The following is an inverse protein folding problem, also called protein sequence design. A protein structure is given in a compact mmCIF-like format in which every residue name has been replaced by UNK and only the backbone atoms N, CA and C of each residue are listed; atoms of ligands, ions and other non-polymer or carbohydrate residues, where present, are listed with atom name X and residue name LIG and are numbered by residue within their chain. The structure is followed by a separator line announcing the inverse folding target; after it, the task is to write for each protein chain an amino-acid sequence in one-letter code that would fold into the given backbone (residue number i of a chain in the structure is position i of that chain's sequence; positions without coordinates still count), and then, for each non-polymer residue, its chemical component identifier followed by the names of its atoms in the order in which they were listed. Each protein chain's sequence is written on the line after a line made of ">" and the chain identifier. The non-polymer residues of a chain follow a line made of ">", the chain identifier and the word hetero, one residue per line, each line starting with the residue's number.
data_IF_356154231584
#
_entry.id   IF_356154231584
#
_cell.length_a   1.000
_cell.length_b   1.000
_cell.length_c   1.000
_cell.angle_alpha   90.00
_cell.angle_beta   90.00
_cell.angle_gamma   90.00
#
_symmetry.space_group_name_H-M   'P 1'
#
loop_
_entity.id
_entity.type
_entity.pdbx_description
1 polymer ?
#
# COMPACT_ATOMS: atom_id res chain seq x y z
N UNK A 1 0.77 9.97 -23.39
CA UNK A 1 1.80 10.01 -23.46
C UNK A 1 2.45 11.58 -22.45
N UNK A 2 1.39 11.95 -21.63
CA UNK A 2 1.66 13.20 -21.05
C UNK A 2 1.59 12.94 -19.29
N UNK A 3 0.70 12.55 -18.87
CA UNK A 3 0.55 12.30 -16.93
C UNK A 3 1.83 11.95 -16.56
N UNK A 4 2.60 11.33 -17.06
CA UNK A 4 3.91 10.69 -15.79
C UNK A 4 5.07 11.62 -16.00
N UNK A 5 4.97 13.23 -17.25
CA UNK A 5 5.92 13.31 -16.65
C UNK A 5 6.20 14.51 -15.91
N UNK A 6 4.39 15.23 -15.57
CA UNK A 6 4.12 15.66 -14.15
C UNK A 6 4.23 15.38 -12.87
N UNK A 7 4.24 13.97 -12.51
CA UNK A 7 4.55 13.45 -11.58
C UNK A 7 6.06 13.47 -10.96
N UNK A 8 7.00 13.17 -11.92
CA UNK A 8 8.37 13.09 -12.15
C UNK A 8 8.77 14.62 -11.65
N UNK A 9 8.20 15.64 -11.85
CA UNK A 9 8.28 17.04 -11.74
C UNK A 9 8.46 17.49 -10.34
N UNK A 10 6.81 16.71 -9.68
CA UNK A 10 7.00 16.81 -7.89
C UNK A 10 8.09 16.56 -7.33
N UNK A 11 8.53 15.18 -7.98
CA UNK A 11 9.35 14.22 -6.80
C UNK A 11 11.10 15.40 -6.96
N UNK A 12 11.29 16.22 -7.82
CA UNK A 12 12.24 16.84 -8.33
C UNK A 12 12.94 17.89 -7.17
N UNK A 13 12.00 18.35 -6.87
CA UNK A 13 12.09 19.48 -5.56
C UNK A 13 13.24 18.91 -4.30
N UNK A 14 13.06 17.97 -4.49
CA UNK A 14 13.62 17.54 -2.66
C UNK A 14 15.36 16.93 -2.93
N UNK A 15 15.99 18.54 -2.93
CA UNK A 15 17.49 18.75 -2.57
C UNK A 15 18.32 17.64 -3.02
N UNK A 16 18.62 17.35 -4.64
CA UNK A 16 19.60 16.92 -4.99
C UNK A 16 20.72 16.78 -4.54
N UNK A 17 20.81 17.82 -4.08
CA UNK A 17 22.32 18.03 -3.01
C UNK A 17 22.40 17.11 -1.99
N UNK A 18 21.16 16.99 -1.08
CA UNK A 18 21.51 16.14 0.13
C UNK A 18 21.41 14.37 0.06
N UNK A 19 20.21 14.49 -1.29
CA UNK A 19 20.26 12.86 -1.75
C UNK A 19 22.23 12.16 -2.46
N UNK A 20 22.94 13.26 -2.88
CA UNK A 20 24.10 13.04 -3.20
C UNK A 20 25.21 12.98 -1.87
N UNK A 21 24.71 13.40 -0.53
CA UNK A 21 25.63 13.27 0.44
C UNK A 21 25.19 11.72 1.50
N UNK A 22 24.05 11.55 1.35
CA UNK A 22 23.74 10.10 1.78
C UNK A 22 24.05 8.94 0.63
N UNK A 23 24.08 8.85 -0.85
CA UNK A 23 24.30 8.29 -1.50
C UNK A 23 26.20 8.16 -2.21
N UNK A 24 26.75 9.08 -1.06
CA UNK A 24 27.87 8.55 -1.55
C UNK A 24 29.02 7.68 -0.86
N UNK A 25 29.53 7.18 -1.94
CA UNK A 25 30.14 5.82 -1.57
C UNK A 25 30.69 5.68 -0.51
N UNK A 26 31.60 6.70 0.14
CA UNK A 26 32.84 7.09 1.12
C UNK A 26 31.66 7.53 2.24
N UNK A 27 30.32 7.38 2.26
CA UNK A 27 29.87 7.44 3.47
C UNK A 27 29.51 6.49 4.57
N UNK A 28 29.54 6.08 5.63
CA UNK A 28 28.73 4.67 6.04
C UNK A 28 27.38 4.33 5.69
N UNK A 29 26.56 5.15 6.16
CA UNK A 29 25.54 4.75 5.58
C UNK A 29 25.72 4.70 3.59
N UNK A 30 26.27 5.10 2.96
CA UNK A 30 26.18 4.65 1.64
C UNK A 30 26.68 3.67 1.29
N UNK A 31 28.01 3.17 2.01
CA UNK A 31 28.33 1.44 2.29
C UNK A 31 27.18 0.25 2.43
N UNK A 32 26.47 0.56 3.27
CA UNK A 32 24.94 -0.23 3.44
C UNK A 32 23.68 0.27 2.60
N UNK A 33 23.44 1.04 2.03
CA UNK A 33 22.65 1.58 1.04
C UNK A 33 22.23 1.36 -0.19
N UNK A 34 23.64 1.37 -0.89
CA UNK A 34 23.84 1.10 -2.49
C UNK A 34 24.15 -0.10 -2.13
N UNK A 35 24.20 -1.38 -2.05
CA UNK A 35 24.27 -2.76 -2.04
C UNK A 35 22.47 -3.12 -1.28
N UNK A 36 22.08 -2.64 -0.52
CA UNK A 36 20.99 -3.18 -0.46
C UNK A 36 19.77 -2.49 -1.64
N UNK A 37 20.02 -1.22 -1.34
CA UNK A 37 19.40 -0.87 -3.39
C UNK A 37 19.70 -1.30 -4.55
N UNK A 38 21.11 -2.29 -4.65
CA UNK A 38 21.44 -3.46 -5.86
C UNK A 38 20.65 -4.73 -5.51
N UNK A 39 20.73 -5.07 -4.80
CA UNK A 39 20.50 -6.38 -4.28
C UNK A 39 18.87 -6.39 -4.08
N UNK A 40 18.05 -5.51 -3.92
CA UNK A 40 16.35 -5.17 -3.86
C UNK A 40 15.76 -4.67 -5.45
N UNK A 41 16.37 -4.17 -6.30
CA UNK A 41 16.29 -3.29 -7.63
C UNK A 41 15.56 -4.82 -8.46
N UNK A 42 16.22 -6.10 -8.48
CA UNK A 42 16.05 -7.00 -9.09
C UNK A 42 14.68 -7.78 -8.84
N UNK A 43 14.56 -8.17 -6.97
CA UNK A 43 13.15 -7.95 -7.05
C UNK A 43 11.94 -7.39 -7.20
N UNK A 44 12.26 -6.27 -6.53
CA UNK A 44 11.05 -5.03 -7.04
C UNK A 44 10.97 -5.14 -8.44
N UNK A 45 11.66 -4.74 -9.47
CA UNK A 45 11.69 -5.21 -10.75
C UNK A 45 10.85 -6.20 -11.32
N UNK A 46 10.79 -7.65 -10.73
CA UNK A 46 10.16 -9.24 -10.69
C UNK A 46 8.69 -8.64 -10.06
N UNK A 47 8.60 -7.57 -8.94
CA UNK A 47 7.35 -7.63 -8.23
C UNK A 47 6.69 -6.59 -9.00
N UNK A 48 6.85 -5.76 -9.47
CA UNK A 48 6.14 -4.68 -10.44
C UNK A 48 5.77 -5.05 -11.83
N UNK A 49 6.09 -6.08 -12.44
CA UNK A 49 6.40 -6.74 -13.90
C UNK A 49 4.77 -7.28 -12.88
N UNK A 50 4.82 -8.65 -12.20
CA UNK A 50 3.40 -8.91 -11.84
C UNK A 50 2.23 -8.83 -11.34
N UNK A 51 2.74 -7.79 -10.64
CA UNK A 51 1.51 -6.50 -9.66
C UNK A 51 0.94 -5.85 -11.07
N UNK A 52 1.28 -5.30 -11.82
CA UNK A 52 0.84 -4.52 -13.36
C UNK A 52 -0.23 -5.70 -13.80
N UNK A 53 0.27 -7.26 -13.92
CA UNK A 53 -0.81 -7.57 -14.75
C UNK A 53 -2.01 -8.14 -13.75
N UNK A 54 -1.39 -8.65 -12.74
CA UNK A 54 -2.21 -8.73 -11.56
C UNK A 54 -3.36 -8.01 -10.30
N UNK A 55 -2.57 -7.13 -10.41
CA UNK A 55 -3.34 -6.25 -9.57
C UNK A 55 -3.59 -4.91 -10.18
N UNK A 56 -4.02 -5.19 -11.60
CA UNK A 56 -4.72 -4.09 -12.40
C UNK A 56 -6.17 -4.12 -12.39
N UNK A 57 -6.93 -3.09 -12.29
CA UNK A 57 -8.26 -3.23 -12.13
C UNK A 57 -8.71 -4.45 -13.48
N UNK A 58 -9.33 -4.83 -13.55
CA UNK A 58 -10.03 -5.17 -15.26
C UNK A 58 -10.20 -4.28 -15.98
N UNK A 59 -10.91 -4.31 -17.46
CA UNK A 59 -11.27 -3.86 -17.96
C UNK A 59 -12.44 -4.11 -18.13
N UNK A 60 -12.99 -2.75 -18.30
CA UNK A 60 -15.08 -2.62 -18.41
C UNK A 60 -15.48 -3.79 -19.44
N UNK A 61 -14.65 -4.40 -20.48
CA UNK A 61 -15.51 -5.17 -21.29
C UNK A 61 -15.50 -6.58 -20.83
N UNK A 62 -14.84 -6.77 -19.43
CA UNK A 62 -14.23 -8.29 -18.57
C UNK A 62 -15.55 -8.42 -17.74
N UNK A 63 -16.29 -7.38 -17.45
CA UNK A 63 -17.40 -7.70 -16.10
C UNK A 63 -18.50 -8.34 -16.72
N UNK A 64 -19.03 -8.31 -17.54
CA UNK A 64 -19.81 -9.59 -18.29
C UNK A 64 -19.33 -10.86 -18.06
N UNK A 65 -18.35 -10.89 -18.37
CA UNK A 65 -17.71 -12.15 -17.69
C UNK A 65 -17.31 -12.79 -16.88
N UNK A 66 -16.81 -11.61 -15.90
CA UNK A 66 -17.03 -12.30 -14.45
C UNK A 66 -18.21 -12.67 -13.55
N UNK A 67 -19.66 -11.62 -14.26
CA UNK A 67 -20.77 -11.97 -13.54
C UNK A 67 -20.91 -13.09 -13.80
N UNK A 68 -21.16 -13.48 -15.25
CA UNK A 68 -21.61 -15.24 -15.52
C UNK A 68 -20.31 -16.08 -14.95
N UNK A 69 -18.92 -15.98 -14.39
CA UNK A 69 -18.20 -17.01 -14.42
C UNK A 69 -18.66 -17.11 -12.69
N UNK A 70 -18.99 -15.83 -11.94
CA UNK A 70 -19.41 -15.97 -10.23
C UNK A 70 -20.66 -16.52 -9.96
N UNK A 71 -21.28 -16.44 -10.81
CA UNK A 71 -22.94 -16.90 -10.88
C UNK A 71 -23.09 -17.82 -10.92
N UNK A 72 -22.18 -18.58 -12.19
CA UNK A 72 -22.20 -20.60 -12.35
C UNK A 72 -21.47 -20.95 -10.98
N UNK A 73 -20.01 -20.66 -10.75
CA UNK A 73 -19.57 -20.84 -9.10
C UNK A 73 -20.73 -21.33 -8.78
N UNK A 74 -21.34 -20.20 -7.85
CA UNK A 74 -22.33 -20.28 -6.83
C UNK A 74 -23.59 -21.45 -7.21
N UNK A 75 -23.58 -21.78 -8.22
CA UNK A 75 -24.47 -22.75 -8.69
C UNK A 75 -23.81 -23.87 -7.96
N UNK A 76 -22.74 -23.99 -9.18
CA UNK A 76 -21.87 -25.75 -8.84
C UNK A 76 -21.46 -25.40 -7.76
N UNK A 77 -21.02 -24.58 -6.66
CA UNK A 77 -20.22 -25.12 -5.31
C UNK A 77 -21.34 -25.66 -4.30
N UNK A 78 -20.85 -26.84 -4.23
CA UNK A 78 -21.62 -27.85 -2.96
C UNK A 78 -20.44 -27.92 -1.56
N UNK A 79 -20.43 -27.13 -0.73
CA UNK A 79 -19.45 -27.09 0.69
C UNK A 79 -19.77 -28.61 1.40
N UNK A 80 -20.43 -29.51 0.86
CA UNK A 80 -19.84 -31.09 1.47
C UNK A 80 -19.16 -32.05 0.62
N UNK A 81 -19.17 -31.25 -0.91
CA UNK A 81 -18.08 -32.33 -1.68
C UNK A 81 -16.49 -32.03 -1.51
N UNK A 82 -15.93 -30.59 -0.69
CA UNK A 82 -14.94 -30.37 -0.83
C UNK A 82 -13.62 -30.91 0.13
N UNK A 83 -12.97 -31.08 -0.28
CA UNK A 83 -11.35 -32.00 -0.09
C UNK A 83 -11.03 -30.73 1.35
N UNK A 84 -10.19 -31.15 2.37
CA UNK A 84 -9.56 -30.11 3.18
C UNK A 84 -8.74 -29.04 2.83
N UNK A 85 -7.99 -29.87 1.52
CA UNK A 85 -7.21 -28.76 0.49
C UNK A 85 -7.79 -27.51 0.04
N UNK A 86 -9.16 -28.42 -0.62
CA UNK A 86 -9.38 -27.08 -1.54
C UNK A 86 -10.12 -25.99 -0.39
N UNK A 87 -10.79 -26.52 0.88
CA UNK A 87 -11.24 -25.78 1.85
C UNK A 87 -10.06 -24.74 2.41
N UNK A 88 -9.38 -25.06 2.24
CA UNK A 88 -8.00 -24.18 2.93
C UNK A 88 -7.89 -22.97 1.67
N UNK A 89 -7.79 -23.55 0.37
CA UNK A 89 -7.28 -22.79 -0.57
C UNK A 89 -8.30 -22.00 -0.82
N UNK A 90 -10.06 -22.09 -0.95
CA UNK A 90 -10.63 -21.26 -1.16
C UNK A 90 -11.17 -19.91 0.40
N UNK A 91 -10.81 -20.86 1.63
CA UNK A 91 -10.60 -19.65 2.46
C UNK A 91 -9.29 -19.01 2.25
N UNK A 92 -8.05 -19.23 2.20
CA UNK A 92 -7.07 -17.91 1.63
C UNK A 92 -7.35 -17.40 0.92
N UNK A 93 -8.06 -17.68 -0.53
CA UNK A 93 -8.33 -16.59 -1.11
C UNK A 93 -9.58 -15.46 -0.71
N UNK A 94 -10.92 -16.09 0.49
CA UNK A 94 -11.31 -15.55 1.08
C UNK A 94 -11.27 -14.21 1.87
N UNK A 95 -10.18 -14.88 2.77
CA UNK A 95 -9.44 -14.03 3.58
C UNK A 95 -8.44 -12.86 2.61
N UNK A 96 -7.95 -13.36 1.85
CA UNK A 96 -7.36 -11.74 0.74
C UNK A 96 -8.06 -11.07 0.68
N UNK A 97 -9.75 -11.45 -0.18
CA UNK A 97 -10.42 -10.05 -0.54
C UNK A 97 -10.93 -9.57 0.83
N UNK A 98 -11.20 -10.12 1.56
CA UNK A 98 -11.39 -9.08 3.13
C UNK A 98 -10.55 -8.62 3.48
N UNK A 99 -9.15 -9.18 3.51
CA UNK A 99 -7.74 -8.07 3.76
C UNK A 99 -8.21 -6.90 3.06
N UNK A 100 -8.31 -6.94 2.03
CA UNK A 100 -8.40 -5.89 0.89
C UNK A 100 -9.51 -4.85 0.79
N UNK A 101 -10.64 -4.76 1.53
CA UNK A 101 -11.82 -4.59 2.49
C UNK A 101 -11.28 -3.70 3.79
N UNK A 102 -10.24 -4.06 4.29
CA UNK A 102 -9.58 -3.41 5.46
C UNK A 102 -8.50 -2.38 4.44
N UNK A 103 -7.51 -3.16 3.74
CA UNK A 103 -6.86 -1.98 3.38
C UNK A 103 -7.39 -0.97 2.52
N UNK A 104 -8.62 -1.04 2.09
CA UNK A 104 -9.53 0.59 1.74
C UNK A 104 -9.81 1.19 2.75
N UNK A 105 -10.23 0.65 4.06
CA UNK A 105 -10.85 1.80 5.30
C UNK A 105 -9.87 1.87 5.79
N UNK A 106 -8.22 1.63 6.21
CA UNK A 106 -6.89 2.08 6.53
C UNK A 106 -6.80 3.34 5.14
N UNK A 107 -6.85 2.98 4.07
CA UNK A 107 -6.53 4.35 2.83
C UNK A 107 -7.75 5.37 2.87
N UNK A 108 -8.86 4.82 3.31
CA UNK A 108 -10.05 5.86 3.62
C UNK A 108 -9.89 6.49 4.91
N UNK A 109 -9.21 6.29 6.02
CA UNK A 109 -9.20 6.77 7.09
C UNK A 109 -7.84 7.81 7.37
N UNK A 110 -6.81 7.08 6.22
CA UNK A 110 -5.40 7.99 5.84
C UNK A 110 -4.80 8.16 7.11
N UNK A 111 -5.23 6.54 8.63
CA UNK A 111 -4.43 6.39 9.56
C UNK A 111 -4.05 5.15 9.34
N UNK A 112 -2.98 4.38 10.20
CA UNK A 112 -2.88 3.03 10.27
C UNK A 112 -3.26 2.31 11.64
N UNK A 113 -3.71 3.49 12.66
CA UNK A 113 -3.79 3.23 14.10
C UNK A 113 -4.92 3.98 14.29
N UNK A 114 -5.98 3.23 14.34
CA UNK A 114 -7.99 3.34 15.29
C UNK A 114 -8.12 5.06 14.62
N UNK A 115 -9.38 5.82 14.81
CA UNK A 115 -9.89 6.87 14.41
C UNK A 115 -9.22 7.84 15.48
N UNK A 116 -8.96 8.91 15.10
CA UNK A 116 -8.31 10.27 15.53
C UNK A 116 -10.39 10.33 17.07
N UNK A 117 -10.19 10.20 18.06
CA UNK A 117 -11.19 10.12 18.45
C UNK A 117 -10.46 10.93 20.06
N UNK A 118 -10.61 12.85 20.41
CA UNK A 118 -10.54 13.24 21.34
C UNK A 118 -11.14 12.55 22.22
N UNK A 119 -10.58 12.02 23.23
CA UNK A 119 -10.79 11.32 24.91
C UNK A 119 -11.31 12.57 25.45
N UNK A 120 -12.80 11.97 26.47
CA UNK A 120 -13.78 13.00 27.00
C UNK A 120 -13.12 12.76 28.47
N UNK A 121 -12.21 12.48 28.88
CA UNK A 121 -11.01 12.16 30.12
C UNK A 121 -10.26 12.73 30.24
N UNK A 122 -9.53 13.34 30.94
CA UNK A 122 -8.42 14.04 30.98
C UNK A 122 -7.06 12.45 30.98
N UNK A 123 -6.19 12.41 30.16
CA UNK A 123 -5.30 11.72 30.07
C UNK A 123 -4.31 11.19 31.32
N UNK A 124 -4.27 10.18 31.92
CA UNK A 124 -3.34 9.69 33.16
C UNK A 124 -2.21 9.58 32.95
N UNK A 125 -1.38 9.82 31.84
CA UNK A 125 -0.06 10.13 31.77
C UNK A 125 0.25 8.72 30.41
N UNK A 126 0.08 9.45 29.20
CA UNK A 126 0.19 9.33 28.07
C UNK A 126 0.66 10.78 27.54
N UNK A 127 1.76 10.59 27.05
CA UNK A 127 2.05 11.78 26.17
C UNK A 127 1.97 11.52 24.60
N UNK A 128 0.83 11.49 24.18
CA UNK A 128 0.49 10.90 23.32
C UNK A 128 1.29 12.26 22.09
N UNK A 129 1.96 12.05 21.03
CA UNK A 129 2.59 12.56 20.09
C UNK A 129 2.57 14.26 20.60
N UNK A 130 3.40 14.85 20.61
CA UNK A 130 3.97 16.07 20.49
C UNK A 130 2.75 16.63 19.59
N UNK A 131 1.88 17.45 20.52
CA UNK A 131 0.51 18.67 20.13
C UNK A 131 1.59 19.33 18.71
N UNK A 132 1.53 19.26 17.57
CA UNK A 132 1.74 19.99 16.45
C UNK A 132 1.19 21.68 16.56
N UNK A 133 1.88 22.65 17.36
CA UNK A 133 1.43 23.89 17.65
C UNK A 133 2.05 24.57 16.17
N UNK A 134 0.57 25.09 15.57
CA UNK A 134 0.72 25.39 14.26
C UNK A 134 1.33 26.94 14.16
N UNK A 135 2.22 27.36 13.67
CA UNK A 135 3.51 28.33 13.92
C UNK A 135 2.50 29.61 13.20
N UNK A 136 1.49 30.59 14.04
CA UNK A 136 1.45 31.62 13.74
C UNK A 136 2.03 32.58 12.37
N UNK A 137 1.73 32.62 11.37
CA UNK A 137 2.41 33.64 10.49
C UNK A 137 2.32 35.22 11.23
N UNK A 138 3.29 35.90 11.53
CA UNK A 138 3.16 37.24 11.99
C UNK A 138 3.35 37.40 10.45
N UNK A 139 1.90 37.83 10.16
CA UNK A 139 1.85 39.53 9.08
C UNK A 139 2.62 40.59 9.44
N UNK A 140 3.86 40.87 8.50
CA UNK A 140 4.80 41.93 9.01
C UNK A 140 4.87 42.39 7.39
#
# INVERSE_FOLDING_TARGET
>A
MSAMSKVSVALSGMSTKMLNKFASPSSRWGKLVIPAINASKPKLQTFLRYAKIELMPPSIGEWPKIVSEVNNFRRTFNPMDLTVKEAIVYSAVAFEVLMWFFAGEVLGRRHFLGYYIEPNFQPIFIERFQDWKEPELKEQ
#
